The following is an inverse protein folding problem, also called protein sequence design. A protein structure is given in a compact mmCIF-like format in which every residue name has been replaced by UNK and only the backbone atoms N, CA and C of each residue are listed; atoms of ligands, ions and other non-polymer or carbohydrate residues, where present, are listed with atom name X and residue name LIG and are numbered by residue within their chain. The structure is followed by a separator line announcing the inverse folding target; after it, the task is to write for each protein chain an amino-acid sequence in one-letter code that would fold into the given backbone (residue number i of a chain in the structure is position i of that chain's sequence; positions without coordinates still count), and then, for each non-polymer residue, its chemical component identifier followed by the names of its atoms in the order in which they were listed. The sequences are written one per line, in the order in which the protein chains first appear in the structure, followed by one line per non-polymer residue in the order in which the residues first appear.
data_IF_656988105836
#
_entry.id   IF_656988105836
#
_cell.length_a   1.000
_cell.length_b   1.000
_cell.length_c   1.000
_cell.angle_alpha   90.00
_cell.angle_beta   90.00
_cell.angle_gamma   90.00
#
_symmetry.space_group_name_H-M   'P 1'
#
loop_
_entity.id
_entity.type
_entity.pdbx_description
1 polymer ?
#
# COMPACT_ATOMS: atom_id res chain seq x y z
N UNK A 1 -42.96 -22.65 -28.95
CA UNK A 1 -42.05 -21.60 -28.47
C UNK A 1 -40.50 -22.11 -28.73
N UNK A 2 -39.62 -21.26 -29.34
CA UNK A 2 -38.19 -21.74 -29.93
C UNK A 2 -37.39 -21.02 -28.84
N UNK A 3 -36.50 -21.74 -28.34
CA UNK A 3 -34.90 -21.50 -27.95
C UNK A 3 -34.23 -20.42 -28.35
N UNK A 4 -34.43 -20.18 -29.37
CA UNK A 4 -33.47 -18.91 -29.64
C UNK A 4 -34.25 -18.17 -29.67
N UNK A 5 -35.67 -17.50 -29.19
CA UNK A 5 -36.02 -16.61 -28.98
C UNK A 5 -35.34 -15.77 -27.41
N UNK A 6 -35.17 -16.87 -26.53
CA UNK A 6 -35.17 -16.59 -25.36
C UNK A 6 -33.51 -15.84 -25.39
N UNK A 7 -32.73 -16.71 -26.36
CA UNK A 7 -31.25 -16.12 -26.49
C UNK A 7 -31.54 -14.74 -26.61
N UNK A 8 -32.11 -14.43 -28.08
CA UNK A 8 -32.00 -12.86 -28.57
C UNK A 8 -32.30 -12.22 -27.45
N UNK A 9 -33.42 -12.30 -26.78
CA UNK A 9 -33.91 -11.50 -25.99
C UNK A 9 -33.19 -11.31 -24.54
N UNK A 10 -32.37 -12.24 -24.35
CA UNK A 10 -31.19 -12.24 -23.08
C UNK A 10 -29.77 -11.75 -23.59
N UNK A 11 -29.24 -11.38 -24.65
CA UNK A 11 -28.44 -10.40 -25.09
C UNK A 11 -29.01 -9.40 -25.20
N UNK A 12 -30.02 -8.89 -25.94
CA UNK A 12 -30.77 -7.52 -25.89
C UNK A 12 -30.79 -6.88 -24.22
N UNK A 13 -30.78 -7.54 -23.09
CA UNK A 13 -30.98 -7.27 -21.95
C UNK A 13 -29.63 -6.84 -21.16
N UNK A 14 -28.89 -7.72 -22.00
CA UNK A 14 -27.07 -7.69 -21.55
C UNK A 14 -26.71 -6.56 -21.80
N UNK A 15 -26.99 -5.63 -23.19
CA UNK A 15 -26.78 -4.73 -23.42
C UNK A 15 -27.09 -3.36 -23.51
N UNK A 16 -28.26 -3.84 -22.53
CA UNK A 16 -28.98 -1.71 -22.14
C UNK A 16 -28.44 -1.78 -20.39
N UNK A 17 -28.22 -3.00 -20.22
CA UNK A 17 -27.66 -2.68 -18.78
C UNK A 17 -26.15 -2.08 -18.51
N UNK A 18 -25.53 -2.65 -19.39
CA UNK A 18 -23.95 -1.49 -20.07
C UNK A 18 -24.26 -0.47 -19.73
N UNK A 19 -24.88 0.30 -20.59
CA UNK A 19 -25.34 1.85 -21.48
C UNK A 19 -25.50 2.80 -19.76
N UNK A 20 -25.70 1.96 -18.91
CA UNK A 20 -26.94 2.77 -18.26
C UNK A 20 -25.52 3.46 -16.77
N UNK A 21 -24.32 2.59 -16.61
CA UNK A 21 -23.37 2.83 -16.22
C UNK A 21 -22.03 3.78 -16.22
N UNK A 22 -22.24 4.37 -17.74
CA UNK A 22 -21.18 4.96 -18.08
C UNK A 22 -21.66 6.71 -17.89
N UNK A 23 -22.62 6.83 -16.88
CA UNK A 23 -23.24 8.44 -16.82
C UNK A 23 -22.98 9.16 -15.28
N UNK A 24 -22.54 8.08 -14.37
CA UNK A 24 -22.09 8.25 -13.29
C UNK A 24 -20.97 8.88 -12.84
N UNK A 25 -19.91 9.16 -14.10
CA UNK A 25 -18.91 10.27 -13.50
C UNK A 25 -18.91 11.20 -14.02
N UNK A 26 -20.03 12.30 -13.11
CA UNK A 26 -20.07 13.30 -12.97
C UNK A 26 -18.75 14.35 -11.94
N UNK A 27 -17.49 14.43 -12.25
CA UNK A 27 -16.98 15.22 -11.25
C UNK A 27 -17.77 16.42 -10.73
N UNK A 28 -18.17 16.48 -9.76
CA UNK A 28 -18.98 17.74 -9.17
C UNK A 28 -17.32 18.51 -8.63
N UNK A 29 -17.43 19.74 -9.93
CA UNK A 29 -16.47 20.86 -9.42
C UNK A 29 -16.84 21.49 -8.47
N UNK A 30 -15.26 20.49 -7.32
CA UNK A 30 -15.48 21.10 -5.55
C UNK A 30 -15.18 22.70 -5.26
N UNK A 31 -16.64 23.59 -4.83
CA UNK A 31 -17.23 24.95 -4.94
C UNK A 31 -15.81 25.40 -4.01
N UNK A 32 -14.82 26.34 -4.68
CA UNK A 32 -13.91 26.94 -3.92
C UNK A 32 -13.98 27.40 -2.32
N UNK A 33 -15.45 27.68 -2.14
CA UNK A 33 -15.72 27.67 -0.44
C UNK A 33 -15.46 26.60 -0.01
N UNK A 34 -15.49 25.30 -0.27
CA UNK A 34 -15.95 24.21 -0.09
C UNK A 34 -14.07 23.72 0.20
N UNK A 35 -13.44 23.93 -0.38
CA UNK A 35 -11.68 23.72 -0.33
C UNK A 35 -11.09 25.04 0.73
N UNK A 36 -12.12 25.51 0.78
CA UNK A 36 -11.31 26.51 1.83
C UNK A 36 -11.84 26.24 3.61
N UNK A 37 -13.45 25.73 3.33
CA UNK A 37 -13.78 25.65 4.68
C UNK A 37 -13.43 23.75 5.08
N UNK A 38 -12.53 23.11 3.76
CA UNK A 38 -12.12 21.46 4.24
C UNK A 38 -10.86 22.15 4.65
N UNK A 39 -10.10 23.51 4.16
CA UNK A 39 -8.79 23.80 4.75
C UNK A 39 -8.70 24.88 6.37
N UNK A 40 -9.46 25.23 6.76
CA UNK A 40 -9.98 25.56 8.32
C UNK A 40 -10.64 24.74 9.07
N UNK A 41 -11.50 23.37 8.45
CA UNK A 41 -12.07 22.40 9.52
C UNK A 41 -10.65 21.55 9.65
N UNK A 42 -9.79 21.13 8.48
CA UNK A 42 -8.19 21.17 8.88
C UNK A 42 -7.62 21.52 10.06
N UNK A 43 -7.13 22.51 9.83
CA UNK A 43 -6.42 23.21 10.82
C UNK A 43 -6.87 23.26 12.24
N UNK A 44 -8.37 23.14 12.39
CA UNK A 44 -9.09 23.54 13.47
C UNK A 44 -8.95 21.47 14.35
N UNK A 45 -8.93 20.99 13.25
CA UNK A 45 -8.72 19.30 14.05
C UNK A 45 -7.02 19.21 14.44
N UNK A 46 -6.26 19.96 13.52
CA UNK A 46 -5.25 19.83 14.40
C UNK A 46 -4.63 20.55 15.70
N UNK A 47 -5.67 21.57 15.53
CA UNK A 47 -5.59 22.31 16.77
C UNK A 47 -6.00 21.68 18.31
N UNK A 48 -6.62 20.60 18.25
CA UNK A 48 -6.78 19.75 19.06
C UNK A 48 -5.33 18.58 19.36
N UNK A 49 -4.42 18.67 18.94
CA UNK A 49 -3.44 17.79 19.65
C UNK A 49 -2.39 19.22 19.82
N UNK A 50 -2.16 18.84 21.07
CA UNK A 50 -1.37 19.66 21.95
C UNK A 50 0.23 20.06 20.83
N UNK A 51 0.45 20.64 20.42
CA UNK A 51 1.84 21.10 19.83
C UNK A 51 2.81 20.57 20.24
N UNK A 52 3.20 20.08 21.87
CA UNK A 52 4.54 19.50 21.78
C UNK A 52 3.98 17.86 21.45
N UNK A 53 3.26 17.28 21.06
CA UNK A 53 2.64 16.24 20.79
C UNK A 53 2.84 15.85 19.02
N UNK A 54 2.80 17.45 18.72
CA UNK A 54 3.71 17.36 16.79
C UNK A 54 5.07 16.85 16.63
N UNK A 55 5.47 16.02 16.05
CA UNK A 55 6.77 16.33 15.61
C UNK A 55 7.06 17.06 14.88
N UNK A 56 8.37 17.60 14.85
CA UNK A 56 8.79 19.03 14.44
C UNK A 56 9.13 18.76 12.86
N UNK A 57 9.04 19.67 11.82
CA UNK A 57 9.48 20.12 10.50
C UNK A 57 10.58 18.57 10.15
N UNK A 58 11.64 19.71 10.80
CA UNK A 58 13.14 19.12 10.75
C UNK A 58 13.26 17.36 11.00
N UNK A 59 12.61 17.10 12.77
CA UNK A 59 12.63 15.62 12.75
C UNK A 59 11.70 14.61 11.88
N UNK A 60 10.32 15.06 11.67
CA UNK A 60 9.84 14.92 9.96
C UNK A 60 11.13 14.33 9.14
N UNK A 61 11.80 15.31 8.80
CA UNK A 61 12.70 15.04 7.98
C UNK A 61 13.48 14.06 7.93
N UNK A 62 14.30 14.04 9.42
CA UNK A 62 15.13 13.32 9.61
C UNK A 62 14.96 11.73 9.77
N UNK A 63 13.45 11.45 10.55
CA UNK A 63 13.10 10.22 10.36
C UNK A 63 13.11 9.63 8.52
N UNK A 64 12.76 9.91 7.79
CA UNK A 64 12.67 9.83 6.46
C UNK A 64 14.05 9.58 6.22
N UNK A 65 14.84 10.23 6.11
CA UNK A 65 16.24 9.90 5.92
C UNK A 65 16.53 8.20 6.49
N UNK A 66 16.43 8.66 7.69
CA UNK A 66 16.88 7.10 8.79
C UNK A 66 15.69 6.17 8.05
N UNK A 67 14.81 5.64 7.66
CA UNK A 67 13.67 4.94 7.00
C UNK A 67 14.54 4.51 5.86
N UNK A 68 14.86 5.67 4.89
CA UNK A 68 15.76 5.29 3.57
C UNK A 68 17.00 4.78 3.81
N UNK A 69 17.66 5.45 4.71
CA UNK A 69 19.05 4.43 5.01
C UNK A 69 18.85 3.11 5.40
N UNK A 70 18.35 2.73 6.11
CA UNK A 70 18.05 1.45 6.95
C UNK A 70 17.41 0.56 5.70
N UNK A 71 16.36 0.95 4.63
CA UNK A 71 15.91 0.46 3.87
C UNK A 71 16.88 -0.12 2.58
N UNK A 72 18.00 0.56 2.06
CA UNK A 72 18.81 0.54 1.44
C UNK A 72 20.13 -0.34 2.30
N UNK A 73 20.13 0.07 3.75
CA UNK A 73 21.04 -1.56 4.08
C UNK A 73 20.69 -2.42 4.45
N UNK A 74 19.04 -2.75 4.45
CA UNK A 74 18.88 -4.14 4.43
C UNK A 74 18.69 -4.84 3.05
N UNK A 75 18.60 -3.80 1.94
CA UNK A 75 18.83 -4.40 0.74
C UNK A 75 19.82 -4.99 0.56
N UNK A 76 21.24 -4.35 0.57
CA UNK A 76 22.34 -4.47 0.66
C UNK A 76 22.70 -5.62 1.38
N UNK A 77 22.03 -5.82 2.60
CA UNK A 77 22.15 -7.43 3.47
C UNK A 77 21.63 -8.41 2.38
N UNK A 78 20.59 -8.27 1.73
CA UNK A 78 19.85 -9.40 0.84
C UNK A 78 20.62 -9.58 0.25
N UNK A 79 21.38 -8.73 -0.92
CA UNK A 79 21.89 -9.37 -1.67
C UNK A 79 23.40 -9.68 -1.43
N UNK A 80 23.72 -9.01 -0.32
CA UNK A 80 25.33 -10.03 -0.08
C UNK A 80 25.01 -11.43 0.54
N UNK A 81 24.05 -11.71 1.09
CA UNK A 81 23.80 -13.31 1.17
C UNK A 81 23.08 -14.00 0.70
N UNK A 82 24.10 -15.06 1.17
CA UNK A 82 24.28 -16.57 0.31
C UNK A 82 23.01 -17.23 0.36
N UNK A 83 21.96 -16.40 -0.11
CA UNK A 83 20.81 -17.60 -0.13
C UNK A 83 19.85 -17.96 -1.52
N UNK A 84 19.41 -18.75 -1.39
CA UNK A 84 18.57 -19.34 -2.32
C UNK A 84 17.65 -18.19 -2.28
N UNK A 85 17.21 -18.79 -3.85
CA UNK A 85 16.68 -17.25 -4.74
C UNK A 85 15.29 -17.40 -4.32
N UNK A 86 14.63 -18.41 -3.83
CA UNK A 86 13.25 -18.29 -3.66
C UNK A 86 13.31 -17.50 -1.82
N UNK A 87 14.51 -17.70 -0.58
CA UNK A 87 14.33 -16.91 0.21
C UNK A 87 14.70 -15.73 0.37
N UNK A 88 15.77 -15.17 -0.73
CA UNK A 88 15.94 -14.00 -1.21
C UNK A 88 14.71 -13.34 -1.17
N UNK A 89 13.83 -13.98 -2.08
CA UNK A 89 12.29 -13.27 -3.00
C UNK A 89 11.64 -12.91 -1.74
N UNK A 90 11.42 -13.87 -0.57
CA UNK A 90 10.54 -13.93 1.04
C UNK A 90 11.29 -12.63 1.21
N UNK A 91 12.78 -12.44 1.10
CA UNK A 91 12.52 -11.65 2.14
C UNK A 91 12.97 -9.97 1.59
N UNK A 92 13.31 -10.08 0.28
CA UNK A 92 12.03 -8.71 -0.86
C UNK A 92 10.78 -8.53 -0.67
N UNK A 93 10.04 -9.66 -0.79
CA UNK A 93 8.89 -9.43 -0.67
C UNK A 93 8.28 -9.03 1.12
N UNK A 94 8.78 -9.61 1.92
CA UNK A 94 9.11 -8.74 3.85
C UNK A 94 8.91 -7.72 3.92
N UNK A 95 10.83 -7.16 2.80
CA UNK A 95 11.21 -5.86 3.11
C UNK A 95 10.03 -4.55 2.57
N UNK A 96 9.30 -4.87 1.66
CA UNK A 96 8.67 -4.28 0.59
C UNK A 96 7.30 -3.83 1.40
N UNK A 97 6.74 -5.38 2.18
CA UNK A 97 5.65 -4.98 3.08
C UNK A 97 5.79 -4.43 4.71
N UNK A 98 6.77 -4.59 5.16
CA UNK A 98 7.28 -4.38 6.36
C UNK A 98 8.40 -3.39 6.82
N UNK A 99 9.22 -2.89 6.11
CA UNK A 99 10.29 -2.49 6.10
C UNK A 99 11.04 -2.17 7.15
N UNK A 100 10.27 -1.56 8.34
CA UNK A 100 10.73 -0.78 9.31
C UNK A 100 9.99 -1.65 10.39
N UNK A 101 9.63 -3.30 10.62
CA UNK A 101 9.06 -3.70 11.98
C UNK A 101 10.59 -4.87 12.55
N UNK A 102 10.07 -4.78 13.54
CA UNK A 102 10.93 -6.33 13.82
C UNK A 102 10.62 -7.35 13.72
N UNK A 103 9.74 -7.47 12.94
CA UNK A 103 9.61 -8.87 12.26
C UNK A 103 10.15 -9.29 11.13
N UNK A 104 11.21 -8.22 10.56
CA UNK A 104 12.00 -8.30 9.37
C UNK A 104 13.25 -8.95 10.11
N UNK A 105 13.77 -8.78 11.51
CA UNK A 105 14.87 -9.55 12.14
C UNK A 105 14.33 -11.13 12.42
N UNK A 106 13.23 -11.07 12.49
CA UNK A 106 12.67 -12.85 12.58
C UNK A 106 12.78 -13.17 11.43
N UNK A 107 12.23 -13.01 10.31
CA UNK A 107 12.67 -13.69 9.16
C UNK A 107 13.57 -13.87 8.52
N UNK A 108 14.76 -12.80 8.89
CA UNK A 108 16.30 -13.18 8.89
C UNK A 108 16.90 -14.14 9.57
N UNK A 109 16.38 -14.27 10.45
CA UNK A 109 16.68 -15.23 11.28
C UNK A 109 16.65 -16.90 11.37
N UNK A 110 14.94 -16.77 11.12
CA UNK A 110 14.38 -18.24 11.09
C UNK A 110 15.17 -18.27 9.63
N UNK A 111 14.90 -17.71 8.38
CA UNK A 111 15.54 -18.18 6.87
C UNK A 111 17.19 -18.55 6.95
N UNK A 112 18.04 -17.95 8.06
CA UNK A 112 19.26 -18.32 8.24
C UNK A 112 19.43 -19.11 8.63
N UNK A 113 18.98 -20.16 9.64
CA UNK A 113 19.08 -21.10 10.40
C UNK A 113 18.12 -21.89 10.14
N UNK A 114 17.28 -22.22 9.42
CA UNK A 114 16.96 -23.46 8.20
C UNK A 114 18.08 -23.66 7.31
N UNK A 115 19.54 -23.10 6.48
CA UNK A 115 20.27 -22.83 6.22
C UNK A 115 21.34 -23.85 6.50
N UNK A 116 21.55 -23.75 8.02
CA UNK A 116 22.26 -24.45 8.59
C UNK A 116 22.36 -26.16 9.45
N UNK A 117 20.66 -26.01 9.09
CA UNK A 117 20.11 -27.29 9.06
C UNK A 117 20.20 -28.60 8.57
N UNK A 118 21.41 -29.29 7.96
CA UNK A 118 20.90 -30.11 6.66
C UNK A 118 19.72 -31.19 6.40
N UNK A 119 19.00 -31.45 5.93
CA UNK A 119 17.94 -32.66 6.35
C UNK A 119 18.92 -33.57 6.17
N UNK A 120 18.39 -34.24 7.46
CA UNK A 120 18.82 -35.40 7.94
C UNK A 120 18.21 -36.71 7.12
#
# INVERSE_FOLDING_TARGET
MSRYAYLRMGMVCCFAMAFTSLSAQTEVPIPLDSIQEMRVKRHTLMARFEPEFTISAQERQQLKEQRRRELEERLRAIDTMQLSFRRKWKLLEELYLSPHTAYWDKVVADLVLEEEEPER
#
